data_IF_392344776522
#
_entry.id   IF_392344776522
#
_cell.length_a   1.000
_cell.length_b   1.000
_cell.length_c   1.000
_cell.angle_alpha   90.00
_cell.angle_beta   90.00
_cell.angle_gamma   90.00
#
_symmetry.space_group_name_H-M   'P 1'
#
loop_
_entity.id
_entity.type
_entity.pdbx_description
1 polymer ?
#
# COMPACT_ATOMS: atom_id res chain seq x y z
N UNK A 1 -11.58 -54.83 51.57
CA UNK A 1 -12.85 -54.45 51.87
C UNK A 1 -13.75 -54.52 50.48
N UNK A 2 -14.88 -54.46 50.57
CA UNK A 2 -16.27 -53.81 51.07
C UNK A 2 -16.25 -52.68 50.97
N UNK A 3 -17.59 -52.35 49.95
CA UNK A 3 -18.36 -52.63 49.18
C UNK A 3 -19.08 -51.92 48.10
N UNK A 4 -20.04 -52.01 47.08
CA UNK A 4 -21.31 -50.89 46.42
C UNK A 4 -22.51 -50.77 46.99
N UNK A 5 -22.61 -49.58 46.44
CA UNK A 5 -23.97 -48.99 46.05
C UNK A 5 -24.05 -48.04 45.09
N UNK A 6 -24.70 -47.71 44.09
CA UNK A 6 -26.22 -48.13 44.09
C UNK A 6 -27.42 -48.11 44.08
N UNK A 7 -28.34 -46.87 43.68
CA UNK A 7 -29.72 -46.65 43.27
C UNK A 7 -29.79 -45.35 42.43
N UNK A 8 -30.70 -45.38 41.81
CA UNK A 8 -31.77 -45.61 41.34
C UNK A 8 -33.34 -45.47 41.13
N UNK A 9 -33.47 -44.66 40.63
CA UNK A 9 -35.47 -43.88 40.58
C UNK A 9 -35.00 -42.99 39.15
N UNK A 10 -36.12 -43.98 38.32
CA UNK A 10 -37.59 -43.91 38.10
C UNK A 10 -38.70 -43.01 38.37
N UNK A 11 -38.86 -42.37 37.05
CA UNK A 11 -40.20 -41.91 36.06
C UNK A 11 -40.40 -41.33 35.06
N UNK A 12 -41.04 -41.83 33.59
CA UNK A 12 -42.75 -41.57 33.62
C UNK A 12 -42.73 -39.99 33.38
N UNK A 13 -43.10 -40.17 32.32
CA UNK A 13 -44.52 -40.14 31.33
C UNK A 13 -44.42 -40.19 30.08
N UNK A 14 -45.26 -40.76 29.40
CA UNK A 14 -45.32 -40.76 27.68
C UNK A 14 -46.82 -40.45 27.14
N UNK A 15 -46.71 -39.50 26.35
CA UNK A 15 -47.73 -38.82 25.49
C UNK A 15 -47.25 -38.51 23.82
N UNK A 16 -48.81 -38.98 23.31
CA UNK A 16 -48.10 -38.90 21.82
C UNK A 16 -49.40 -38.04 20.94
N UNK A 17 -48.73 -37.97 19.62
CA UNK A 17 -49.56 -37.07 18.53
C UNK A 17 -48.81 -36.23 18.27
N UNK A 18 -48.55 -35.20 17.10
CA UNK A 18 -49.31 -35.51 15.96
C UNK A 18 -49.11 -36.19 14.41
N UNK A 19 -49.64 -36.50 13.71
CA UNK A 19 -49.59 -37.21 12.28
C UNK A 19 -49.12 -36.21 10.78
N UNK A 20 -48.50 -36.73 9.97
CA UNK A 20 -48.74 -35.86 8.81
C UNK A 20 -48.00 -34.53 8.26
N UNK A 21 -47.64 -33.82 7.61
CA UNK A 21 -47.37 -34.46 6.17
C UNK A 21 -46.34 -33.49 5.26
N UNK A 22 -45.93 -34.40 4.27
CA UNK A 22 -45.49 -33.50 2.60
C UNK A 22 -46.38 -32.83 1.86
N UNK A 23 -46.12 -31.84 1.08
CA UNK A 23 -47.22 -30.82 -0.01
C UNK A 23 -46.27 -29.74 -0.27
N UNK A 24 -45.89 -30.17 -1.89
CA UNK A 24 -45.58 -29.36 -2.33
C UNK A 24 -46.84 -27.50 -3.02
N UNK A 25 -46.52 -26.80 -3.18
CA UNK A 25 -47.41 -26.00 -3.70
C UNK A 25 -47.61 -24.01 -3.13
N UNK A 26 -47.54 -23.36 -4.53
CA UNK A 26 -47.31 -22.29 -4.80
C UNK A 26 -49.35 -21.58 -3.86
N UNK A 27 -49.67 -20.37 -4.19
CA UNK A 27 -48.58 -19.27 -4.08
C UNK A 27 -49.31 -18.08 -2.86
N UNK A 28 -48.40 -16.79 -2.78
CA UNK A 28 -49.34 -15.77 -2.08
C UNK A 28 -49.00 -15.10 -0.98
N UNK A 29 -47.99 -14.12 -0.62
CA UNK A 29 -48.22 -13.40 0.25
C UNK A 29 -47.35 -13.54 2.31
N UNK A 30 -46.09 -13.49 2.07
CA UNK A 30 -45.54 -13.11 3.64
C UNK A 30 -43.88 -13.24 3.53
N UNK A 31 -43.56 -11.99 4.71
CA UNK A 31 -42.40 -11.75 4.18
C UNK A 31 -41.83 -12.06 5.50
N UNK A 32 -40.51 -12.74 5.65
CA UNK A 32 -39.71 -12.16 5.06
C UNK A 32 -38.16 -13.19 4.96
N UNK A 33 -37.75 -12.32 3.19
CA UNK A 33 -36.65 -13.49 3.05
C UNK A 33 -35.00 -12.98 3.75
N UNK A 34 -34.14 -13.93 4.42
CA UNK A 34 -32.93 -13.67 4.41
C UNK A 34 -31.72 -13.69 3.78
N UNK A 35 -32.29 -13.43 2.49
CA UNK A 35 -31.70 -13.10 1.42
C UNK A 35 -29.27 -12.39 1.61
N UNK A 36 -28.93 -13.08 1.26
CA UNK A 36 -27.54 -12.00 1.56
C UNK A 36 -27.20 -11.78 -0.25
N UNK A 37 -28.15 -10.56 -0.04
CA UNK A 37 -28.05 -9.88 -1.73
C UNK A 37 -26.36 -9.73 -1.86
N UNK A 38 -25.52 -10.08 -2.30
CA UNK A 38 -24.03 -9.88 -3.22
C UNK A 38 -24.88 -8.50 -4.07
N UNK A 39 -24.99 -7.65 -3.81
CA UNK A 39 -25.50 -6.18 -4.58
C UNK A 39 -23.57 -6.09 -4.66
N UNK A 40 -23.84 -6.48 -6.45
CA UNK A 40 -23.13 -6.02 -7.83
C UNK A 40 -23.15 -4.46 -7.77
N UNK A 41 -22.55 -3.72 -7.04
CA UNK A 41 -22.79 -2.26 -6.64
C UNK A 41 -21.67 -2.39 -7.79
N UNK A 42 -21.80 -1.91 -9.43
CA UNK A 42 -21.33 -1.21 -9.99
C UNK A 42 -20.64 -0.03 -9.60
N UNK A 43 -19.00 -0.03 -9.90
CA UNK A 43 -18.42 1.01 -9.39
C UNK A 43 -18.79 2.21 -10.18
N UNK A 44 -18.57 3.09 -9.44
CA UNK A 44 -19.30 4.34 -10.62
C UNK A 44 -18.24 4.82 -11.89
N UNK A 45 -16.81 4.77 -10.97
CA UNK A 45 -15.71 5.01 -11.43
C UNK A 45 -14.79 3.41 -11.72
N UNK A 46 -13.93 3.48 -13.24
CA UNK A 46 -12.66 2.34 -13.00
C UNK A 46 -11.37 2.80 -12.82
N UNK A 47 -10.52 2.73 -11.91
CA UNK A 47 -9.36 3.14 -11.90
C UNK A 47 -8.38 2.16 -12.43
N UNK A 48 -7.74 2.82 -13.40
CA UNK A 48 -6.61 2.12 -13.90
C UNK A 48 -5.41 2.53 -13.67
N UNK A 49 -3.82 2.19 -13.78
CA UNK A 49 -2.43 2.53 -14.13
C UNK A 49 -1.77 1.54 -14.76
N UNK A 50 -0.96 2.41 -15.80
CA UNK A 50 0.24 1.52 -16.65
C UNK A 50 1.29 1.96 -16.21
N UNK A 51 2.42 1.19 -15.71
CA UNK A 51 4.17 1.56 -15.52
C UNK A 51 5.17 1.33 -16.15
N UNK A 52 5.91 1.63 -16.52
CA UNK A 52 6.94 1.57 -17.35
C UNK A 52 8.35 2.19 -17.05
N UNK A 53 9.31 1.25 -16.81
CA UNK A 53 10.47 1.94 -16.17
C UNK A 53 11.70 2.31 -16.91
N UNK A 54 11.93 3.43 -17.22
CA UNK A 54 12.91 3.82 -18.73
C UNK A 54 14.27 4.14 -17.60
N UNK A 55 15.23 3.19 -17.71
CA UNK A 55 16.52 3.98 -16.70
C UNK A 55 16.55 3.62 -15.14
N UNK A 56 16.96 4.67 -14.65
CA UNK A 56 16.32 5.57 -13.16
C UNK A 56 14.90 6.27 -13.18
N UNK A 57 14.21 5.98 -14.17
CA UNK A 57 12.93 6.50 -13.40
C UNK A 57 11.87 5.45 -14.30
N UNK A 58 10.60 5.52 -13.30
CA UNK A 58 9.43 4.80 -13.49
C UNK A 58 8.22 6.25 -14.05
N UNK A 59 7.83 5.76 -15.32
CA UNK A 59 6.60 6.69 -15.96
C UNK A 59 5.59 5.55 -15.66
N UNK A 60 4.94 6.93 -14.84
CA UNK A 60 3.62 5.93 -14.48
C UNK A 60 2.17 6.86 -15.34
N UNK A 61 1.51 6.12 -15.63
CA UNK A 61 0.09 6.97 -16.58
C UNK A 61 -1.37 6.37 -15.47
N UNK A 62 -1.62 7.38 -14.57
CA UNK A 62 -3.33 6.64 -13.94
C UNK A 62 -4.37 7.40 -14.62
N UNK A 63 -5.53 6.79 -14.83
CA UNK A 63 -6.37 7.12 -15.54
C UNK A 63 -7.75 6.45 -14.43
N UNK A 64 -8.92 7.04 -14.85
CA UNK A 64 -9.87 7.05 -13.95
C UNK A 64 -11.38 7.23 -15.40
N UNK A 65 -11.76 6.15 -15.37
CA UNK A 65 -12.79 6.48 -16.09
C UNK A 65 -14.36 6.64 -15.46
N UNK A 66 -15.40 7.01 -15.59
CA UNK A 66 -16.72 7.07 -15.30
C UNK A 66 -17.43 5.91 -16.25
N UNK A 67 -17.76 5.29 -15.28
CA UNK A 67 -18.50 3.85 -15.59
C UNK A 67 -19.94 3.92 -15.36
N UNK A 68 -20.36 4.99 -14.35
CA UNK A 68 -21.71 4.77 -13.35
C UNK A 68 -22.94 4.61 -14.73
N UNK A 69 -23.00 5.19 -16.08
CA UNK A 69 -24.28 5.12 -17.07
C UNK A 69 -24.72 7.15 -16.28
N UNK A 70 -23.99 7.70 -15.55
CA UNK A 70 -24.41 8.87 -15.32
C UNK A 70 -23.79 10.20 -15.54
N UNK A 71 -23.97 11.54 -15.56
CA UNK A 71 -22.98 12.21 -15.46
C UNK A 71 -22.08 12.32 -13.78
N UNK A 72 -21.56 12.04 -13.87
CA UNK A 72 -20.54 12.44 -12.29
C UNK A 72 -19.65 13.94 -11.78
N UNK A 73 -19.99 14.36 -11.43
CA UNK A 73 -19.21 15.13 -10.53
C UNK A 73 -18.50 15.09 -9.39
N UNK A 74 -16.93 15.85 -9.53
CA UNK A 74 -15.45 15.51 -8.95
C UNK A 74 -15.79 16.86 -8.47
N UNK A 75 -14.88 17.51 -6.88
CA UNK A 75 -14.71 18.37 -6.49
C UNK A 75 -13.32 18.28 -6.14
N UNK A 76 -12.48 19.05 -6.43
CA UNK A 76 -10.53 18.62 -5.83
C UNK A 76 -10.81 20.00 -5.07
N UNK A 77 -10.41 20.36 -3.88
CA UNK A 77 -9.86 21.28 -3.21
C UNK A 77 -8.77 22.21 -3.41
N UNK A 78 -7.65 21.70 -4.08
CA UNK A 78 -6.58 22.35 -4.61
C UNK A 78 -6.53 22.02 -6.23
N UNK A 79 -5.23 22.77 -6.91
CA UNK A 79 -5.11 21.96 -8.60
C UNK A 79 -4.44 20.68 -8.40
N UNK A 80 -3.71 19.80 -7.32
CA UNK A 80 -3.40 19.20 -7.46
C UNK A 80 -4.57 17.59 -7.26
N UNK A 81 -5.16 17.37 -8.26
CA UNK A 81 -6.31 16.35 -8.65
C UNK A 81 -6.17 14.94 -8.34
N UNK A 82 -4.84 14.26 -8.63
CA UNK A 82 -3.92 13.21 -8.35
C UNK A 82 -3.32 12.68 -7.55
N UNK A 83 -2.84 12.63 -6.65
CA UNK A 83 -1.48 12.28 -5.53
C UNK A 83 -1.20 10.59 -5.56
N UNK A 84 0.33 10.32 -5.33
CA UNK A 84 0.54 9.20 -5.06
C UNK A 84 1.38 8.60 -3.72
N UNK A 85 1.49 7.58 -3.51
CA UNK A 85 1.87 7.16 -2.14
C UNK A 85 2.82 5.62 -2.60
N UNK A 86 4.02 5.50 -1.86
CA UNK A 86 5.04 4.87 -2.61
C UNK A 86 5.21 4.31 -1.04
N UNK A 87 4.99 2.97 -0.78
CA UNK A 87 5.60 2.31 0.45
C UNK A 87 6.81 1.14 -0.08
N UNK A 88 7.42 1.25 0.62
CA UNK A 88 8.43 -0.79 0.56
C UNK A 88 8.24 -1.32 1.37
N UNK A 89 8.80 -2.97 0.81
CA UNK A 89 8.25 -4.43 1.71
C UNK A 89 7.76 -3.92 2.70
N UNK A 90 7.75 -3.15 4.08
CA UNK A 90 7.50 -3.23 5.07
C UNK A 90 6.30 -2.78 4.75
N UNK A 91 6.15 -1.69 4.35
CA UNK A 91 4.62 -0.98 4.23
C UNK A 91 5.43 0.78 4.72
N UNK A 92 6.05 0.69 5.28
CA UNK A 92 6.74 2.45 5.69
C UNK A 92 6.84 3.06 4.19
N UNK A 93 6.30 4.24 4.34
CA UNK A 93 6.16 5.62 3.58
C UNK A 93 7.44 5.73 2.48
N UNK A 94 7.84 5.72 1.37
CA UNK A 94 9.27 6.20 0.77
C UNK A 94 8.82 7.78 0.42
N UNK A 95 7.80 7.43 -0.44
CA UNK A 95 7.83 8.69 -1.07
C UNK A 95 6.07 8.93 -1.34
N UNK A 96 5.88 10.08 -1.33
CA UNK A 96 4.07 11.16 -1.87
C UNK A 96 4.34 12.21 -2.57
N UNK A 97 3.85 12.09 -3.77
CA UNK A 97 3.71 13.66 -4.41
C UNK A 97 3.18 14.61 -3.89
N UNK A 98 2.07 14.93 -3.30
CA UNK A 98 1.74 15.75 -1.99
C UNK A 98 3.05 16.63 -1.55
N UNK A 99 3.70 15.98 -0.71
CA UNK A 99 4.99 16.31 -0.30
C UNK A 99 5.90 17.01 -1.31
N UNK A 100 6.31 16.93 -2.23
CA UNK A 100 7.04 17.46 -3.11
C UNK A 100 6.43 18.66 -4.22
N UNK A 101 5.52 18.52 -4.22
CA UNK A 101 4.42 19.42 -5.19
C UNK A 101 3.43 20.33 -4.53
N UNK A 102 4.13 21.77 -5.56
CA UNK A 102 3.25 23.08 -5.48
C UNK A 102 1.95 23.17 -6.10
N UNK A 103 1.00 23.18 -5.37
CA UNK A 103 -0.15 22.91 -5.79
C UNK A 103 -1.05 24.67 -5.66
N UNK A 104 -2.24 24.79 -6.20
CA UNK A 104 -2.69 26.20 -6.04
C UNK A 104 -3.73 25.75 -5.10
N UNK A 105 -4.00 26.50 -4.13
CA UNK A 105 -5.56 26.27 -3.02
C UNK A 105 -6.20 27.40 -3.81
N UNK A 106 -6.56 26.27 -4.70
CA UNK A 106 -7.98 26.81 -5.63
C UNK A 106 -9.21 25.92 -6.14
N UNK A 107 -10.09 25.94 -5.80
CA UNK A 107 -11.09 24.58 -5.49
C UNK A 107 -11.79 24.18 -7.35
N UNK A 108 -11.85 23.03 -7.78
CA UNK A 108 -11.95 22.91 -9.02
C UNK A 108 -13.12 21.74 -9.03
N UNK A 109 -14.14 22.64 -10.01
CA UNK A 109 -14.81 21.45 -10.09
C UNK A 109 -15.31 20.52 -11.66
N UNK A 110 -15.20 19.54 -11.98
CA UNK A 110 -14.94 18.82 -13.08
C UNK A 110 -16.26 17.73 -12.83
N UNK A 111 -17.04 17.76 -14.05
CA UNK A 111 -18.29 17.09 -14.70
C UNK A 111 -17.32 16.03 -16.23
N UNK A 112 -17.86 14.21 -16.24
CA UNK A 112 -17.61 13.55 -16.32
C UNK A 112 -18.46 12.81 -17.26
N UNK A 113 -19.05 12.79 -18.67
CA UNK A 113 -19.75 11.92 -18.93
C UNK A 113 -19.34 10.70 -19.11
N UNK A 114 -20.58 10.01 -19.37
CA UNK A 114 -20.14 8.33 -19.02
C UNK A 114 -18.99 8.23 -20.31
N UNK A 115 -18.24 7.09 -19.56
CA UNK A 115 -16.90 6.66 -20.39
C UNK A 115 -16.03 7.44 -20.73
N UNK A 116 -16.13 9.11 -20.35
CA UNK A 116 -15.02 10.10 -20.09
C UNK A 116 -14.08 9.35 -19.09
N UNK A 117 -12.48 9.96 -19.20
CA UNK A 117 -11.33 10.06 -18.17
C UNK A 117 -10.81 11.09 -18.09
N UNK A 118 -9.90 11.00 -16.65
CA UNK A 118 -9.16 11.62 -15.93
C UNK A 118 -8.31 10.80 -16.42
N UNK A 119 -7.04 11.68 -16.66
CA UNK A 119 -5.92 10.98 -16.94
C UNK A 119 -4.45 11.96 -16.56
N UNK A 120 -3.76 11.43 -16.08
CA UNK A 120 -2.39 11.91 -15.15
C UNK A 120 -1.33 10.89 -15.17
N UNK A 121 -0.19 11.69 -15.79
CA UNK A 121 1.21 10.98 -15.83
C UNK A 121 2.30 11.80 -14.80
N UNK A 122 3.17 10.49 -14.51
CA UNK A 122 4.06 11.01 -13.51
C UNK A 122 5.31 10.43 -13.94
N UNK A 123 6.43 11.34 -13.51
CA UNK A 123 8.01 10.42 -13.67
C UNK A 123 8.82 10.37 -12.58
N UNK A 124 8.58 9.70 -11.77
CA UNK A 124 9.32 9.15 -10.33
C UNK A 124 10.93 8.60 -10.80
N UNK A 125 11.90 9.48 -9.92
CA UNK A 125 13.14 9.12 -9.50
C UNK A 125 13.53 8.60 -8.30
N UNK A 126 14.45 8.79 -7.69
CA UNK A 126 15.21 8.36 -6.69
C UNK A 126 14.60 7.02 -5.65
N UNK A 127 14.36 5.98 -6.53
CA UNK A 127 13.16 4.74 -6.04
C UNK A 127 14.92 4.06 -6.03
N UNK A 128 15.09 3.36 -5.00
CA UNK A 128 16.47 2.30 -5.32
C UNK A 128 15.87 0.98 -5.55
N UNK A 129 16.52 0.28 -5.95
CA UNK A 129 16.37 -1.17 -6.67
C UNK A 129 15.94 -2.30 -5.54
N UNK A 130 14.26 -2.36 -5.95
CA UNK A 130 13.88 -2.98 -4.85
C UNK A 130 12.52 -3.86 -5.26
N UNK A 131 11.32 -4.11 -4.55
CA UNK A 131 10.11 -4.18 -4.37
C UNK A 131 9.13 -2.84 -3.33
N UNK A 132 8.22 -2.51 -4.42
CA UNK A 132 7.84 -1.35 -3.38
C UNK A 132 5.73 -1.87 -3.32
N UNK A 133 4.99 -0.99 -3.22
CA UNK A 133 3.76 -0.78 -3.56
C UNK A 133 3.63 0.40 -3.91
N UNK A 134 2.59 1.10 -4.81
CA UNK A 134 2.22 2.12 -5.65
C UNK A 134 0.95 1.91 -4.80
N UNK A 135 0.38 3.21 -4.24
CA UNK A 135 -0.91 3.89 -4.59
C UNK A 135 -1.23 5.03 -5.06
N UNK A 136 -1.82 5.04 -6.04
CA UNK A 136 -2.57 6.47 -6.69
C UNK A 136 -3.91 6.54 -6.73
N UNK A 137 -4.13 7.60 -6.79
CA UNK A 137 -5.43 8.03 -6.00
C UNK A 137 -6.15 9.51 -6.57
N UNK A 138 -7.62 9.60 -6.62
CA UNK A 138 -8.20 11.19 -6.94
C UNK A 138 -8.24 11.66 -5.58
N UNK A 139 -7.81 12.97 -5.36
CA UNK A 139 -8.05 13.95 -4.48
C UNK A 139 -9.73 14.64 -4.26
N UNK A 140 -10.48 13.82 -4.83
CA UNK A 140 -11.56 14.30 -5.05
C UNK A 140 -12.19 14.24 -3.52
N UNK A 141 -13.25 14.87 -3.52
CA UNK A 141 -14.12 14.88 -1.93
C UNK A 141 -15.12 13.97 -1.84
N UNK A 142 -15.27 13.24 -3.39
CA UNK A 142 -16.95 12.50 -3.37
C UNK A 142 -16.59 11.04 -2.84
N UNK A 143 -15.62 10.54 -3.23
CA UNK A 143 -15.12 9.18 -3.71
C UNK A 143 -13.85 8.60 -3.20
N UNK A 144 -13.20 7.75 -2.66
CA UNK A 144 -12.10 7.40 -2.12
C UNK A 144 -11.52 6.26 -3.51
N UNK A 145 -11.04 7.00 -5.35
CA UNK A 145 -10.86 6.39 -5.85
C UNK A 145 -9.64 6.08 -6.08
N UNK A 146 -9.28 5.03 -5.99
CA UNK A 146 -7.55 4.49 -6.28
C UNK A 146 -7.12 3.06 -6.67
N UNK A 147 -6.11 2.86 -7.09
CA UNK A 147 -5.77 1.78 -7.44
C UNK A 147 -4.77 1.66 -6.82
N UNK A 148 -4.29 0.31 -6.05
CA UNK A 148 -2.78 -0.17 -5.76
C UNK A 148 -1.80 -1.56 -6.18
N UNK A 149 -0.92 -0.83 -6.16
CA UNK A 149 0.09 -2.06 -7.68
C UNK A 149 1.40 -2.50 -6.64
N UNK A 150 1.13 -3.87 -6.66
CA UNK A 150 3.36 -3.95 -7.24
C UNK A 150 4.00 -2.72 -8.00
N UNK A 151 5.10 -2.81 -7.10
CA UNK A 151 6.36 -1.65 -8.06
C UNK A 151 7.62 -2.41 -7.85
N UNK A 152 8.46 -2.74 -9.02
CA UNK A 152 9.82 -3.53 -8.94
C UNK A 152 10.52 -2.56 -9.67
N UNK A 153 11.86 -1.97 -9.09
CA UNK A 153 12.92 -1.44 -9.58
C UNK A 153 14.18 -2.50 -9.48
N UNK A 154 14.88 -2.30 -11.51
CA UNK A 154 15.62 -3.29 -11.22
C UNK A 154 16.63 -2.28 -11.99
N UNK A 155 16.86 -0.76 -12.03
CA UNK A 155 17.49 -0.29 -13.01
C UNK A 155 18.00 1.39 -12.54
N UNK A 156 17.28 1.14 -11.25
CA UNK A 156 18.10 2.29 -10.53
C UNK A 156 19.68 2.49 -9.98
N UNK A 157 20.29 3.56 -10.07
CA UNK A 157 21.33 4.07 -9.54
C UNK A 157 21.40 3.36 -8.11
N UNK A 158 20.23 3.93 -7.65
CA UNK A 158 20.23 3.87 -5.66
C UNK A 158 20.03 2.28 -5.36
N UNK A 159 20.91 1.99 -4.57
CA UNK A 159 20.79 0.82 -3.94
C UNK A 159 21.06 0.81 -2.49
N UNK A 160 19.77 -0.59 -2.20
CA UNK A 160 19.48 -0.39 -0.13
C UNK A 160 20.71 -1.62 0.08
N UNK A 161 21.26 -0.78 1.97
CA UNK A 161 22.04 -2.02 2.26
C UNK A 161 21.63 -2.01 3.47
N UNK A 162 22.23 -2.84 4.28
CA UNK A 162 22.37 -3.10 5.28
C UNK A 162 23.28 -3.73 5.88
N UNK A 163 24.31 -2.88 7.00
CA UNK A 163 25.17 -3.38 7.89
C UNK A 163 25.48 -2.59 9.44
N UNK A 164 26.46 -3.48 9.61
CA UNK A 164 27.41 -2.73 11.12
C UNK A 164 28.10 -1.88 11.05
N UNK A 165 27.98 -0.38 11.72
CA UNK A 165 28.28 0.34 11.69
C UNK A 165 29.74 0.36 12.56
N UNK A 166 30.97 0.45 11.57
CA UNK A 166 32.19 0.21 12.06
C UNK A 166 32.80 1.31 13.08
N UNK A 167 32.39 2.13 12.51
CA UNK A 167 32.86 3.53 12.54
C UNK A 167 33.57 4.30 12.00
N UNK A 168 34.30 5.60 11.86
CA UNK A 168 34.22 7.01 11.07
C UNK A 168 35.72 6.95 10.85
N UNK A 169 35.84 6.76 9.71
CA UNK A 169 37.60 6.56 8.63
C UNK A 169 38.15 8.38 9.01
N UNK A 170 37.54 9.15 8.26
CA UNK A 170 37.31 10.72 7.95
C UNK A 170 36.13 11.02 7.97
N UNK A 171 36.20 12.47 8.53
CA UNK A 171 34.82 13.23 8.47
C UNK A 171 33.80 12.78 7.10
N UNK A 172 33.67 12.59 6.13
CA UNK A 172 33.03 11.89 4.85
C UNK A 172 32.96 10.34 4.62
N UNK A 173 33.90 10.00 5.52
CA UNK A 173 34.31 8.21 4.95
C UNK A 173 33.73 7.36 6.45
N UNK A 174 32.98 6.36 6.11
CA UNK A 174 32.87 5.25 7.62
C UNK A 174 33.20 3.84 7.08
N UNK A 175 33.95 2.93 7.84
CA UNK A 175 33.68 1.39 7.73
C UNK A 175 32.36 0.54 8.02
N UNK A 176 31.90 -0.01 6.83
CA UNK A 176 30.64 -0.92 7.72
C UNK A 176 30.98 -2.48 7.38
N UNK A 177 30.54 -2.85 8.07
CA UNK A 177 30.83 -4.37 8.02
C UNK A 177 29.40 -5.16 7.22
N UNK A 178 29.33 -5.87 6.29
CA UNK A 178 28.42 -6.48 5.57
C UNK A 178 28.29 -8.04 5.53
N UNK A 179 27.53 -9.09 6.03
CA UNK A 179 27.96 -9.96 6.17
C UNK A 179 28.96 -10.43 6.74
N UNK A 180 29.86 -10.10 7.23
CA UNK A 180 31.48 -10.26 7.55
C UNK A 180 32.11 -9.46 6.77
N UNK A 181 31.69 -9.00 5.55
CA UNK A 181 32.89 -8.07 4.56
C UNK A 181 32.89 -6.71 5.00
N UNK A 182 33.97 -6.27 5.18
CA UNK A 182 34.38 -4.90 5.61
C UNK A 182 34.39 -3.96 4.43
N UNK A 183 33.38 -2.84 4.07
CA UNK A 183 33.68 -2.23 3.22
C UNK A 183 33.58 -0.60 3.85
N UNK A 184 34.65 0.21 2.47
CA UNK A 184 35.04 1.61 3.19
C UNK A 184 33.68 2.58 2.53
N UNK A 185 32.91 3.30 2.86
CA UNK A 185 31.68 4.05 2.23
C UNK A 185 32.24 5.71 2.78
N UNK A 186 31.70 6.24 1.63
CA UNK A 186 31.40 8.05 1.48
C UNK A 186 30.59 8.35 1.88
N UNK A 187 30.30 9.51 2.05
CA UNK A 187 28.75 10.19 2.40
C UNK A 187 28.45 11.56 1.68
N UNK A 188 27.69 11.69 1.45
CA UNK A 188 26.67 12.51 1.38
C UNK A 188 26.37 13.72 2.34
N UNK A 189 26.42 15.63 1.95
CA UNK A 189 25.89 15.91 3.12
C UNK A 189 24.83 15.49 3.94
N UNK A 190 23.70 15.07 3.12
CA UNK A 190 22.74 14.38 4.38
C UNK A 190 23.21 13.46 4.98
N UNK A 191 23.48 12.13 4.36
CA UNK A 191 24.30 10.99 5.26
C UNK A 191 25.21 11.37 6.41
N UNK A 192 26.11 12.86 6.16
CA UNK A 192 26.89 13.17 7.39
C UNK A 192 26.14 13.88 8.61
N UNK A 193 24.82 14.42 7.96
CA UNK A 193 23.71 14.81 8.99
C UNK A 193 23.41 14.41 10.11
N UNK A 194 23.15 12.74 9.42
CA UNK A 194 22.47 11.67 9.80
C UNK A 194 23.23 11.05 10.86
N UNK A 195 24.30 10.75 10.56
CA UNK A 195 25.37 10.13 11.11
C UNK A 195 25.89 10.93 12.19
N UNK A 196 25.53 11.90 12.61
CA UNK A 196 25.54 12.53 13.66
C UNK A 196 24.31 12.16 14.99
N UNK A 197 23.41 11.79 14.62
CA UNK A 197 22.43 10.47 15.50
C UNK A 197 23.17 8.88 16.11
N UNK A 198 23.89 8.63 15.10
CA UNK A 198 24.24 7.13 14.78
C UNK A 198 25.59 6.83 15.85
N UNK A 199 26.06 5.44 16.23
CA UNK A 199 26.96 5.11 16.96
C UNK A 199 27.62 4.28 16.60
N UNK A 200 28.77 3.90 16.71
CA UNK A 200 29.38 2.66 16.59
C UNK A 200 29.26 1.40 17.22
N UNK A 201 28.85 0.47 16.31
CA UNK A 201 27.96 -0.98 16.89
C UNK A 201 26.29 -0.63 16.68
N UNK A 202 25.91 0.22 16.10
CA UNK A 202 24.82 0.00 15.68
C UNK A 202 24.41 -0.57 14.58
N UNK A 203 23.01 -1.18 14.19
CA UNK A 203 22.64 -1.68 12.61
C UNK A 203 21.96 -0.74 12.25
N UNK A 204 22.67 -0.57 10.74
CA UNK A 204 21.82 0.24 10.07
C UNK A 204 21.30 -0.12 8.68
N UNK A 205 20.34 0.13 8.38
CA UNK A 205 20.18 0.66 6.66
C UNK A 205 20.37 1.85 6.37
N UNK A 206 20.32 1.83 4.76
CA UNK A 206 20.49 3.09 3.79
C UNK A 206 20.23 2.84 2.71
N UNK A 207 20.77 4.15 2.02
CA UNK A 207 20.67 4.08 0.48
C UNK A 207 22.13 3.90 -0.23
N UNK A 208 22.88 3.36 -0.88
CA UNK A 208 23.97 3.71 -1.64
C UNK A 208 23.89 4.10 -3.05
N UNK A 209 25.02 4.62 -3.85
CA UNK A 209 25.35 4.40 -5.13
C UNK A 209 26.70 4.21 -5.23
N UNK A 210 26.71 3.14 -6.13
CA UNK A 210 28.31 2.70 -6.56
C UNK A 210 28.24 2.60 -7.99
N UNK A 211 30.13 2.98 -8.11
CA UNK A 211 31.19 2.55 -9.63
C UNK A 211 31.69 2.36 -8.76
N UNK A 212 32.58 1.80 -10.00
CA UNK A 212 33.70 1.12 -10.78
C UNK A 212 35.10 1.34 -9.14
N UNK A 213 35.02 2.43 -8.58
CA UNK A 213 35.27 3.42 -7.61
C UNK A 213 35.67 3.20 -6.44
N UNK A 214 34.33 3.84 -6.33
CA UNK A 214 33.68 4.15 -5.26
C UNK A 214 32.09 3.50 -4.92
N UNK A 215 31.77 3.32 -3.79
CA UNK A 215 30.87 3.62 -2.80
C UNK A 215 30.32 5.08 -1.94
N UNK A 216 29.28 5.50 -2.30
CA UNK A 216 28.45 6.45 -1.63
C UNK A 216 26.96 6.31 -0.44
N UNK A 217 27.26 6.64 0.35
CA UNK A 217 25.64 6.63 1.12
C UNK A 217 25.50 7.80 0.53
N UNK A 218 23.91 8.05 -0.04
CA UNK A 218 23.03 8.83 0.23
C UNK A 218 22.69 9.30 1.02
N UNK A 219 22.12 8.23 2.54
CA UNK A 219 21.39 8.59 3.39
C UNK A 219 21.08 7.42 3.84
N UNK A 220 21.01 7.41 5.39
CA UNK A 220 20.88 6.48 6.39
C UNK A 220 18.66 6.47 7.01
N UNK A 221 18.68 4.64 6.27
CA UNK A 221 16.55 4.97 6.88
C UNK A 221 16.67 4.61 7.97
N UNK A 222 16.54 5.68 9.07
CA UNK A 222 16.29 5.91 10.41
C UNK A 222 14.66 5.85 10.18
N UNK A 223 14.36 4.93 11.37
CA UNK A 223 12.79 5.02 11.77
C UNK A 223 12.31 5.95 12.11
#
# INVERSE_FOLDING_TARGET
MKNKKVLFVISTVLVAGLLTGCGTGENTNGSTGGTQTEENIVAKFHPSIEIKEENDTVMVNFKVKNTSGELQKLTFSTGLKVDYIIYDENGKKVKQYSEDAMSTQAIEEITLEENQDIENGFSISDLYNGRFTIEVFLTAQEEDIKVSTDLIIEKSIYNKGKGLLIGQIDPHTIELDIDGEKGAYQLTEEAMEQLTLLNEGDTVEFIFTENDIQKTIEKFLTE
#
